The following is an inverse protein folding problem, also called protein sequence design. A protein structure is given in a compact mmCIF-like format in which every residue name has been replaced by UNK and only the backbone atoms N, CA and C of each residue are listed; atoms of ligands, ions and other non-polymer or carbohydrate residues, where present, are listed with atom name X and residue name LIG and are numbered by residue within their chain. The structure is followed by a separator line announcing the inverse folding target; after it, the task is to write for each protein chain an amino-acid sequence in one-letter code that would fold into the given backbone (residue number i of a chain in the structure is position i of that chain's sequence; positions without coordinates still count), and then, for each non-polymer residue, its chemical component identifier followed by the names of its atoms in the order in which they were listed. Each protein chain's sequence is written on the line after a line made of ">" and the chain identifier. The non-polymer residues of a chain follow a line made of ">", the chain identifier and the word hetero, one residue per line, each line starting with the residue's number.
data_IF_401775493275
#
_entry.id   IF_401775493275
#
_cell.length_a   1.000
_cell.length_b   1.000
_cell.length_c   1.000
_cell.angle_alpha   90.00
_cell.angle_beta   90.00
_cell.angle_gamma   90.00
#
_symmetry.space_group_name_H-M   'P 1'
#
loop_
_entity.id
_entity.type
_entity.pdbx_description
1 polymer ?
#
# COMPACT_ATOMS: atom_id res chain seq x y z
N UNK A 1 14.81 -16.29 -3.69
CA UNK A 1 13.64 -15.98 -3.57
C UNK A 1 13.90 -14.78 -2.41
N UNK A 2 13.21 -13.56 -2.55
CA UNK A 2 13.41 -12.49 -1.51
C UNK A 2 11.75 -12.07 -1.01
N UNK A 3 12.03 -11.23 -0.49
CA UNK A 3 10.30 -10.38 -0.18
C UNK A 3 10.35 -9.25 -0.60
N UNK A 4 9.31 -9.04 -1.34
CA UNK A 4 9.39 -7.67 -1.74
C UNK A 4 8.12 -7.15 -1.19
N UNK A 5 8.10 -5.58 -0.31
CA UNK A 5 7.09 -5.18 -0.09
C UNK A 5 6.52 -3.63 -0.91
N UNK A 6 5.65 -3.97 -1.41
CA UNK A 6 4.53 -2.64 -1.76
C UNK A 6 3.75 -1.25 -0.83
N UNK A 7 4.12 -0.30 -0.85
CA UNK A 7 3.72 0.55 0.02
C UNK A 7 3.35 1.51 -0.90
N UNK A 8 1.92 2.10 -1.05
CA UNK A 8 1.00 3.01 -1.93
C UNK A 8 0.04 3.68 -1.21
N UNK A 9 -0.13 5.24 -1.20
CA UNK A 9 -1.80 5.41 -1.49
C UNK A 9 -2.54 5.02 -2.17
N UNK A 10 -3.70 4.69 -1.41
CA UNK A 10 -4.98 3.69 -1.89
C UNK A 10 -5.85 4.71 -2.57
N UNK A 11 -5.26 4.60 -4.09
CA UNK A 11 -5.80 5.86 -4.97
C UNK A 11 -6.10 5.00 -6.42
N UNK A 12 -6.51 4.87 -7.07
CA UNK A 12 -6.82 4.16 -8.43
C UNK A 12 -5.72 4.80 -9.25
N UNK A 13 -5.06 6.10 -9.17
CA UNK A 13 -3.96 6.97 -10.24
C UNK A 13 -2.70 6.24 -9.86
N UNK A 14 -2.62 5.87 -7.85
CA UNK A 14 -1.71 5.11 -7.37
C UNK A 14 -1.44 3.41 -7.75
N UNK A 15 -2.61 2.98 -7.29
CA UNK A 15 -2.33 1.41 -7.83
C UNK A 15 -2.52 0.31 -8.75
N UNK A 16 -2.93 1.30 -9.88
CA UNK A 16 -2.83 0.91 -11.27
C UNK A 16 -1.99 0.78 -11.73
N UNK A 17 -0.96 1.77 -11.78
CA UNK A 17 -0.03 1.43 -12.59
C UNK A 17 1.31 0.70 -12.23
N UNK A 18 1.30 0.43 -10.88
CA UNK A 18 1.90 -0.02 -9.94
C UNK A 18 1.45 -1.86 -10.17
N UNK A 19 0.71 -2.49 -10.07
CA UNK A 19 0.64 -3.68 -9.96
C UNK A 19 1.09 -4.30 -11.61
N UNK A 20 0.87 -4.26 -12.61
CA UNK A 20 1.97 -4.98 -13.21
C UNK A 20 3.75 -5.06 -13.06
N UNK A 21 4.32 -3.87 -11.83
CA UNK A 21 5.43 -3.58 -11.55
C UNK A 21 5.44 -4.84 -10.75
N UNK A 22 4.53 -5.00 -9.11
CA UNK A 22 4.50 -5.92 -8.46
C UNK A 22 4.18 -7.06 -8.87
N UNK A 23 3.09 -7.44 -10.44
CA UNK A 23 3.55 -8.73 -10.86
C UNK A 23 4.33 -9.52 -11.77
N UNK A 24 5.32 -8.62 -11.81
CA UNK A 24 6.84 -8.79 -12.42
C UNK A 24 7.32 -9.82 -11.43
N UNK A 25 8.03 -9.21 -10.30
CA UNK A 25 8.68 -10.05 -9.25
C UNK A 25 8.18 -11.47 -8.81
N UNK A 26 6.54 -11.39 -8.70
CA UNK A 26 5.59 -12.77 -8.48
C UNK A 26 6.00 -13.66 -9.63
N UNK A 27 5.85 -13.22 -10.66
CA UNK A 27 6.54 -14.26 -11.89
C UNK A 27 7.79 -14.65 -12.14
N UNK A 28 8.86 -14.04 -11.27
CA UNK A 28 10.01 -14.68 -11.23
C UNK A 28 10.50 -15.01 -9.73
N UNK A 29 9.47 -15.83 -9.26
CA UNK A 29 9.16 -16.31 -7.92
C UNK A 29 9.64 -15.71 -6.49
N UNK A 30 9.52 -14.56 -6.42
CA UNK A 30 9.59 -14.09 -5.09
C UNK A 30 8.23 -13.79 -4.22
N UNK A 31 8.37 -13.45 -3.22
CA UNK A 31 6.98 -13.65 -2.53
C UNK A 31 7.07 -11.66 -2.38
N UNK A 32 5.78 -11.72 -2.85
CA UNK A 32 5.58 -9.78 -2.49
C UNK A 32 4.00 -9.49 -2.05
N UNK A 33 4.40 -8.79 -1.15
CA UNK A 33 3.38 -8.36 -0.36
C UNK A 33 2.71 -7.13 -0.88
N UNK A 34 1.84 -5.98 -0.79
CA UNK A 34 1.23 -5.05 -0.91
C UNK A 34 -0.05 -4.27 -0.27
N UNK A 35 0.65 -3.28 0.44
CA UNK A 35 -0.31 -2.82 1.84
C UNK A 35 -1.31 -2.01 0.73
N UNK A 36 -2.49 -1.90 1.01
CA UNK A 36 -3.66 -1.42 0.23
C UNK A 36 -4.85 -1.76 1.22
N UNK A 37 -5.93 -0.54 1.50
CA UNK A 37 -7.26 -0.91 2.14
C UNK A 37 -8.07 -2.09 1.04
N UNK A 38 -9.16 -2.33 2.05
CA UNK A 38 -9.81 -3.43 1.01
C UNK A 38 -10.52 -3.47 -0.06
N UNK A 39 -10.85 -2.24 -0.29
CA UNK A 39 -11.07 -2.05 -1.85
C UNK A 39 -10.08 -2.19 -2.97
N UNK A 40 -9.01 -2.38 -2.17
CA UNK A 40 -7.92 -2.93 -3.64
C UNK A 40 -7.52 -4.37 -3.48
N UNK A 41 -8.00 -4.79 -2.07
CA UNK A 41 -7.33 -6.39 -2.04
C UNK A 41 -7.51 -7.10 -3.18
N UNK A 42 -8.63 -7.68 -3.68
CA UNK A 42 -9.13 -8.19 -5.05
C UNK A 42 -8.65 -8.01 -5.95
N UNK A 43 -7.67 -6.74 -6.30
CA UNK A 43 -6.94 -6.73 -7.32
C UNK A 43 -5.55 -6.79 -7.04
N UNK A 44 -4.94 -6.71 -6.04
CA UNK A 44 -4.08 -6.78 -5.86
C UNK A 44 -3.63 -8.58 -6.04
N UNK A 45 -4.66 -9.23 -5.09
CA UNK A 45 -4.55 -10.60 -4.98
C UNK A 45 -4.83 -11.21 -6.55
N UNK A 46 -5.35 -10.61 -7.45
CA UNK A 46 -4.81 -11.26 -9.02
C UNK A 46 -3.99 -10.80 -9.47
N UNK A 47 -2.96 -9.72 -9.10
CA UNK A 47 -1.58 -9.55 -9.68
C UNK A 47 -0.71 -10.40 -9.08
N UNK A 48 -1.36 -11.64 -7.96
CA UNK A 48 -0.26 -12.45 -7.63
C UNK A 48 0.25 -11.96 -6.41
N UNK A 49 0.05 -10.79 -5.97
CA UNK A 49 0.86 -10.39 -4.88
C UNK A 49 0.00 -10.89 -3.12
N UNK A 50 0.40 -10.55 -2.21
CA UNK A 50 -0.59 -10.97 -0.92
C UNK A 50 -1.12 -9.86 -0.47
N UNK A 51 -2.09 -9.31 -0.34
CA UNK A 51 -2.95 -8.03 0.31
C UNK A 51 -2.32 -7.76 2.09
N UNK A 52 -1.83 -6.75 1.90
CA UNK A 52 -1.78 -6.32 3.54
C UNK A 52 -2.59 -4.93 3.82
N UNK A 53 -3.63 -6.21 4.43
CA UNK A 53 -4.65 -4.74 4.57
C UNK A 53 -4.57 -3.94 5.44
N UNK A 54 -5.08 -2.42 5.28
CA UNK A 54 -4.90 -1.60 6.39
C UNK A 54 -6.49 -0.75 6.00
N UNK A 55 -6.97 0.08 7.29
CA UNK A 55 -7.53 1.07 7.17
C UNK A 55 -7.19 2.54 6.10
N UNK A 56 -8.25 3.09 5.97
CA UNK A 56 -7.80 4.01 5.39
C UNK A 56 -8.52 5.15 5.31
N UNK A 57 -8.71 6.68 5.75
CA UNK A 57 -9.32 7.26 6.18
C UNK A 57 -9.72 8.57 4.83
N UNK A 58 -8.28 8.48 3.54
CA UNK A 58 -8.70 9.00 2.74
C UNK A 58 -10.06 8.66 1.64
N UNK A 59 -10.31 10.35 1.11
CA UNK A 59 -11.93 10.26 0.48
C UNK A 59 -11.50 9.14 -0.58
N UNK A 60 -12.55 8.90 -0.87
CA UNK A 60 -12.71 7.92 -2.45
C UNK A 60 -13.04 8.82 -3.29
N UNK A 61 -14.03 10.31 -3.06
CA UNK A 61 -14.82 11.17 -3.95
C UNK A 61 -14.25 12.12 -3.98
N UNK A 62 -14.06 12.73 -5.36
CA UNK A 62 -13.01 14.12 -5.37
C UNK A 62 -13.35 15.27 -4.49
N UNK A 63 -14.79 15.04 -4.58
CA UNK A 63 -15.44 16.18 -3.40
C UNK A 63 -14.87 16.82 -1.87
N UNK A 64 -14.77 15.41 -1.25
CA UNK A 64 -14.37 15.63 -0.34
C UNK A 64 -13.00 15.45 0.24
N UNK A 65 -12.00 16.00 -0.56
CA UNK A 65 -10.97 16.10 -0.54
C UNK A 65 -10.42 18.00 0.18
N UNK A 66 -9.73 17.96 1.10
CA UNK A 66 -9.49 19.32 1.24
C UNK A 66 -8.79 19.81 0.17
N UNK A 67 -8.97 21.40 -0.48
CA UNK A 67 -8.75 22.13 -0.88
C UNK A 67 -7.46 23.16 -0.32
N UNK A 68 -7.54 23.10 0.96
CA UNK A 68 -6.71 23.99 1.42
C UNK A 68 -5.13 23.09 2.07
N UNK A 69 -3.73 23.44 1.38
CA UNK A 69 -2.88 22.99 1.62
C UNK A 69 -2.50 22.42 3.10
N UNK A 70 -2.89 23.05 4.53
CA UNK A 70 -3.07 22.32 5.32
C UNK A 70 -3.52 21.63 6.11
N UNK A 71 -4.83 21.17 5.79
CA UNK A 71 -5.81 20.34 6.03
C UNK A 71 -5.39 19.26 5.43
N UNK A 72 -4.76 19.89 3.83
CA UNK A 72 -4.29 18.28 2.69
C UNK A 72 -3.53 17.48 3.83
N UNK A 73 -2.14 18.45 4.19
CA UNK A 73 -1.48 17.26 4.95
C UNK A 73 -1.57 16.95 5.94
N UNK A 74 -2.41 18.08 6.99
CA UNK A 74 -2.70 17.11 7.71
C UNK A 74 -4.07 15.73 7.91
N UNK A 75 -4.59 15.44 6.91
CA UNK A 75 -5.22 14.39 6.36
C UNK A 75 -3.81 13.31 6.17
N UNK A 76 -3.44 13.54 5.67
CA UNK A 76 -2.10 12.75 5.17
C UNK A 76 -1.26 11.91 6.30
N UNK A 77 -1.07 13.44 7.07
CA UNK A 77 -0.31 12.80 8.46
C UNK A 77 -1.32 12.12 9.71
N UNK A 78 -2.61 12.12 9.49
CA UNK A 78 -3.50 11.05 10.24
C UNK A 78 -3.56 9.62 9.84
N UNK A 79 -3.96 9.53 8.17
CA UNK A 79 -3.87 8.35 7.58
C UNK A 79 -2.25 7.39 7.87
N UNK A 80 -1.41 8.47 7.73
CA UNK A 80 0.08 7.32 8.06
C UNK A 80 0.12 7.15 9.81
N UNK A 81 -0.57 7.91 10.38
CA UNK A 81 -0.22 7.52 11.98
C UNK A 81 -1.38 6.20 12.18
N UNK A 82 -2.39 6.16 11.31
CA UNK A 82 -3.49 5.20 11.40
C UNK A 82 -2.84 3.87 10.63
N UNK A 83 -2.13 3.93 9.64
CA UNK A 83 -1.71 2.75 8.93
C UNK A 83 -0.20 1.82 9.52
N UNK A 84 0.43 3.22 9.79
CA UNK A 84 2.09 2.79 10.47
C UNK A 84 1.64 1.34 11.60
N UNK A 85 1.03 1.70 12.50
CA UNK A 85 0.67 0.23 13.40
C UNK A 85 0.40 -0.77 12.83
N UNK A 86 -0.58 -0.74 11.70
CA UNK A 86 -1.31 -2.43 10.91
C UNK A 86 0.62 -2.79 9.87
N UNK A 87 1.36 -1.74 9.32
CA UNK A 87 2.26 -2.07 8.63
C UNK A 87 3.70 -2.55 9.73
N UNK A 88 3.63 -2.14 10.70
CA UNK A 88 4.75 -2.53 11.63
C UNK A 88 4.42 -3.60 12.15
N UNK A 89 3.22 -3.94 12.79
CA UNK A 89 2.83 -5.76 12.79
C UNK A 89 2.85 -6.41 11.93
N UNK A 90 2.44 -5.95 10.72
CA UNK A 90 2.69 -7.17 9.76
C UNK A 90 4.25 -7.65 9.27
N UNK A 91 5.39 -6.65 9.06
CA UNK A 91 6.36 -6.46 8.91
C UNK A 91 7.75 -7.00 9.80
N UNK A 92 6.81 -7.45 11.28
CA UNK A 92 7.77 -6.91 12.51
C UNK A 92 8.98 -8.33 12.43
N UNK A 93 8.45 -9.41 11.78
CA UNK A 93 9.56 -10.72 11.94
C UNK A 93 10.52 -10.13 9.87
N UNK A 94 10.02 -9.52 9.72
CA UNK A 94 9.84 -9.57 7.88
C UNK A 94 11.20 -8.07 7.78
N UNK A 95 12.07 -7.95 8.04
CA UNK A 95 13.32 -7.12 8.30
C UNK A 95 13.34 -7.14 6.44
N UNK A 96 13.91 -5.72 5.84
CA UNK A 96 13.76 -5.65 4.95
C UNK A 96 15.62 -6.16 4.52
N UNK A 97 16.19 -6.62 3.14
CA UNK A 97 17.15 -7.19 3.03
C UNK A 97 18.55 -5.72 3.19
N UNK A 98 19.15 -6.16 4.16
CA UNK A 98 20.32 -5.30 3.90
C UNK A 98 21.32 -4.61 2.60
N UNK A 99 21.17 -3.22 2.10
CA UNK A 99 22.14 -3.23 0.71
C UNK A 99 23.70 -4.26 1.45
N UNK A 100 24.15 -5.03 0.88
CA UNK A 100 25.34 -5.05 0.81
C UNK A 100 26.49 -4.06 -0.09
#
# INVERSE_FOLDING_TARGET
>A
MSHIAFFNIPGHGHVNPTLPVATEPVNRGHRVTYAVDPGFASIVDKAGAEPVVHPTSLPTDDREWPTEPAPAMRLFLDEARSVLPVLEAAYADDRPDRPT
#
